data_IF_479876872634
#
_entry.id   IF_479876872634
#
_cell.length_a   1.000
_cell.length_b   1.000
_cell.length_c   1.000
_cell.angle_alpha   90.00
_cell.angle_beta   90.00
_cell.angle_gamma   90.00
#
_symmetry.space_group_name_H-M   'P 1'
#
loop_
_entity.id
_entity.type
_entity.pdbx_description
1 polymer ?
#
# COMPACT_ATOMS: atom_id res chain seq x y z
N UNK A 1 -64.35 -0.48 -26.03
CA UNK A 1 -63.60 0.86 -25.32
C UNK A 1 -63.18 0.21 -23.47
N UNK A 2 -63.09 -1.11 -23.34
CA UNK A 2 -62.70 -1.13 -21.93
C UNK A 2 -61.40 -1.84 -22.01
N UNK A 3 -60.95 -2.24 -23.11
CA UNK A 3 -59.72 -3.27 -23.08
C UNK A 3 -58.42 -2.23 -22.87
N UNK A 4 -58.21 -0.79 -23.67
CA UNK A 4 -57.11 -0.35 -23.97
C UNK A 4 -56.95 0.74 -22.79
N UNK A 5 -57.99 1.17 -22.17
CA UNK A 5 -57.95 1.47 -20.49
C UNK A 5 -56.71 0.65 -19.99
N UNK A 6 -56.82 -0.44 -19.47
CA UNK A 6 -56.05 -1.89 -18.79
C UNK A 6 -55.18 -1.92 -18.98
N UNK A 7 -54.77 -1.87 -20.60
CA UNK A 7 -53.25 -2.31 -20.73
C UNK A 7 -52.58 -0.81 -20.57
N UNK A 8 -52.86 0.39 -20.29
CA UNK A 8 -51.98 1.68 -19.53
C UNK A 8 -52.24 1.38 -18.66
N UNK A 9 -53.21 1.49 -17.88
CA UNK A 9 -52.78 1.22 -16.65
C UNK A 9 -51.76 0.06 -15.98
N UNK A 10 -51.81 -0.84 -16.61
CA UNK A 10 -50.80 -1.94 -16.85
C UNK A 10 -49.38 -1.33 -17.09
N UNK A 11 -48.70 -0.75 -17.88
CA UNK A 11 -47.84 -0.19 -18.15
C UNK A 11 -46.99 0.58 -17.31
N UNK A 12 -48.21 1.61 -16.55
CA UNK A 12 -48.24 2.71 -15.74
C UNK A 12 -47.51 2.13 -14.57
N UNK A 13 -48.15 1.03 -14.00
CA UNK A 13 -47.73 0.50 -13.03
C UNK A 13 -46.14 -0.50 -12.79
N UNK A 14 -46.31 -0.89 -14.32
CA UNK A 14 -44.83 -1.56 -14.49
C UNK A 14 -43.57 -0.49 -14.52
N UNK A 15 -43.56 0.39 -14.54
CA UNK A 15 -43.01 1.90 -15.14
C UNK A 15 -42.89 2.39 -13.77
N UNK A 16 -43.58 2.55 -12.68
CA UNK A 16 -44.08 3.18 -11.41
C UNK A 16 -43.12 2.02 -10.38
N UNK A 17 -43.31 0.43 -11.08
CA UNK A 17 -42.67 -0.67 -9.84
C UNK A 17 -41.00 -0.66 -10.44
N UNK A 18 -40.97 -0.31 -11.81
CA UNK A 18 -39.17 0.00 -12.12
C UNK A 18 -38.91 1.11 -11.92
N UNK A 19 -39.17 2.51 -11.54
CA UNK A 19 -38.72 3.13 -10.61
C UNK A 19 -38.13 3.30 -9.16
N UNK A 20 -39.23 2.36 -8.69
CA UNK A 20 -39.07 2.52 -7.58
C UNK A 20 -37.65 0.95 -7.09
N UNK A 21 -37.27 0.19 -7.97
CA UNK A 21 -36.91 -0.85 -7.57
C UNK A 21 -35.02 -0.49 -7.35
N UNK A 22 -34.67 0.52 -7.80
CA UNK A 22 -33.45 0.97 -7.75
C UNK A 22 -32.80 1.53 -6.50
N UNK A 23 -34.09 2.14 -5.48
CA UNK A 23 -33.96 2.63 -4.52
C UNK A 23 -33.57 2.23 -3.43
N UNK A 24 -34.50 1.11 -2.91
CA UNK A 24 -34.44 0.38 -2.28
C UNK A 24 -33.12 -0.40 -1.68
N UNK A 25 -32.39 -0.77 -2.79
CA UNK A 25 -31.32 -1.84 -2.16
C UNK A 25 -29.74 -1.07 -2.01
N UNK A 26 -29.61 0.25 -2.17
CA UNK A 26 -28.74 1.10 -1.61
C UNK A 26 -28.57 1.36 0.25
N UNK A 27 -29.26 1.41 0.76
CA UNK A 27 -29.66 1.67 1.95
C UNK A 27 -29.17 -0.32 2.90
N UNK A 28 -29.30 -1.01 2.13
CA UNK A 28 -28.39 -2.36 2.96
C UNK A 28 -26.91 -2.39 2.23
N UNK A 29 -26.73 -1.79 1.70
CA UNK A 29 -25.12 -2.30 1.37
C UNK A 29 -24.45 -0.59 2.48
N UNK A 30 -24.41 0.37 2.57
CA UNK A 30 -24.03 1.41 3.65
C UNK A 30 -23.83 0.94 4.69
N UNK A 31 -24.97 -0.39 5.08
CA UNK A 31 -25.44 -0.53 6.72
C UNK A 31 -23.81 -1.89 7.08
N UNK A 32 -23.79 -2.57 5.70
CA UNK A 32 -22.18 -3.37 6.09
C UNK A 32 -21.20 -3.13 5.57
N UNK A 33 -21.43 -2.13 4.65
CA UNK A 33 -20.01 -0.86 4.87
C UNK A 33 -19.58 -0.53 5.95
N UNK A 34 -20.63 0.32 7.05
CA UNK A 34 -20.52 1.01 8.07
C UNK A 34 -20.00 -0.19 9.43
N UNK A 35 -20.64 -1.06 9.38
CA UNK A 35 -20.66 -2.00 10.26
C UNK A 35 -19.17 -2.46 9.78
N UNK A 36 -18.60 -2.46 9.01
CA UNK A 36 -16.64 -2.78 9.42
C UNK A 36 -16.39 -1.75 9.69
N UNK A 37 -16.33 -0.59 9.59
CA UNK A 37 -15.85 0.80 10.57
C UNK A 37 -15.88 0.52 12.00
N UNK A 38 -17.27 -0.02 12.42
CA UNK A 38 -17.82 -0.06 13.83
C UNK A 38 -17.05 -0.85 14.50
N UNK A 39 -16.50 -2.57 14.07
CA UNK A 39 -15.72 -3.59 14.63
C UNK A 39 -15.07 -4.06 14.08
N UNK A 40 -13.47 -3.30 14.17
CA UNK A 40 -12.59 -3.43 13.47
C UNK A 40 -12.20 -4.79 14.58
N UNK A 41 -11.35 -5.35 13.65
CA UNK A 41 -10.62 -6.69 14.23
C UNK A 41 -9.28 -6.63 15.21
N UNK A 42 -9.93 -7.27 16.20
CA UNK A 42 -8.97 -7.62 17.59
C UNK A 42 -7.27 -7.00 16.76
N UNK A 43 -6.50 -7.54 15.49
CA UNK A 43 -6.19 -7.56 15.06
C UNK A 43 -5.25 -6.27 14.61
N UNK A 44 -6.46 -5.49 13.81
CA UNK A 44 -6.33 -4.57 13.18
C UNK A 44 -5.84 -3.12 14.46
N UNK A 45 -6.85 -3.38 15.66
CA UNK A 45 -7.10 -2.60 16.71
C UNK A 45 -5.15 -3.07 17.35
N UNK A 46 -4.78 -3.72 16.92
CA UNK A 46 -3.31 -3.46 17.93
C UNK A 46 -2.17 -3.37 17.06
N UNK A 47 -2.64 -3.41 15.75
CA UNK A 47 -1.92 -2.87 14.48
C UNK A 47 -1.87 -1.21 14.74
N UNK A 48 -3.11 -0.79 14.85
CA UNK A 48 -3.22 0.30 14.92
C UNK A 48 -2.78 0.80 16.70
N UNK A 49 -2.93 0.73 17.41
CA UNK A 49 -2.04 1.34 18.26
C UNK A 49 -0.27 1.27 18.59
N UNK A 50 -0.43 0.23 17.77
CA UNK A 50 1.77 -0.31 17.45
C UNK A 50 1.90 1.14 16.64
N UNK A 51 1.04 1.17 15.79
CA UNK A 51 1.78 2.28 14.58
C UNK A 51 1.51 3.67 15.46
N UNK A 52 0.63 3.92 16.33
CA UNK A 52 0.81 4.98 16.68
C UNK A 52 1.39 5.39 17.90
N UNK A 53 1.67 4.72 18.60
CA UNK A 53 2.76 4.56 19.18
C UNK A 53 4.16 4.77 19.21
N UNK A 54 4.66 3.73 17.65
CA UNK A 54 5.73 4.30 16.83
C UNK A 54 5.66 5.56 16.55
N UNK A 55 4.68 6.20 15.75
CA UNK A 55 4.78 7.63 15.64
C UNK A 55 4.76 8.83 16.55
N UNK A 56 4.34 8.33 17.58
CA UNK A 56 4.31 9.44 18.96
C UNK A 56 5.91 9.04 19.55
N UNK A 57 6.66 7.92 19.88
CA UNK A 57 7.89 8.09 20.27
C UNK A 57 8.84 8.73 19.47
N UNK A 58 8.42 8.41 17.68
CA UNK A 58 9.28 8.97 17.22
C UNK A 58 9.51 10.38 16.70
N UNK A 59 7.77 11.13 16.96
CA UNK A 59 7.57 12.28 17.19
C UNK A 59 8.30 12.82 18.56
N UNK A 60 8.32 12.32 19.85
CA UNK A 60 9.00 12.61 20.90
C UNK A 60 10.06 13.06 21.12
N UNK A 61 11.12 11.67 20.37
CA UNK A 61 12.81 11.95 19.77
C UNK A 61 13.01 12.85 19.11
N UNK A 62 12.37 12.83 17.89
CA UNK A 62 12.26 14.08 17.38
C UNK A 62 12.57 15.76 17.60
N UNK A 63 11.25 16.10 18.64
CA UNK A 63 11.31 17.08 19.33
C UNK A 63 12.27 16.99 20.54
N UNK A 64 13.04 15.68 21.19
CA UNK A 64 13.95 16.38 22.01
C UNK A 64 15.00 16.71 21.78
N UNK A 65 15.14 15.70 20.44
CA UNK A 65 16.51 16.37 19.70
C UNK A 65 16.65 17.21 18.84
N UNK A 66 15.76 18.35 19.21
CA UNK A 66 15.61 19.84 18.94
C UNK A 66 15.58 19.74 16.90
N UNK A 67 15.27 18.99 15.99
CA UNK A 67 15.03 18.79 15.36
C UNK A 67 14.33 19.64 14.22
N UNK A 68 14.33 20.14 12.83
CA UNK A 68 13.97 21.56 12.60
C UNK A 68 12.62 21.36 12.37
N UNK A 69 12.37 20.22 11.49
CA UNK A 69 11.16 19.61 10.99
C UNK A 69 10.89 18.26 11.71
N UNK A 70 10.53 17.89 12.68
CA UNK A 70 9.93 17.10 13.68
C UNK A 70 8.82 16.21 13.26
N UNK A 71 7.85 16.42 12.54
CA UNK A 71 7.22 16.17 11.48
C UNK A 71 6.85 14.88 10.67
N UNK A 72 8.13 14.68 10.14
CA UNK A 72 8.85 13.84 8.66
C UNK A 72 9.03 12.81 9.89
N UNK A 73 9.45 12.45 10.85
CA UNK A 73 9.75 10.98 11.50
C UNK A 73 8.45 10.49 11.81
N UNK A 74 7.22 11.03 12.32
CA UNK A 74 5.98 10.47 12.33
C UNK A 74 5.04 9.80 11.25
N UNK A 75 5.41 10.59 10.37
CA UNK A 75 5.14 10.35 8.48
C UNK A 75 5.73 9.20 8.02
N UNK A 76 6.70 8.98 8.43
CA UNK A 76 7.73 7.80 7.46
C UNK A 76 7.54 6.70 8.49
N UNK A 77 6.58 6.57 9.88
CA UNK A 77 6.30 5.41 10.62
C UNK A 77 4.89 5.17 9.73
N UNK A 78 4.19 6.05 9.69
CA UNK A 78 3.04 5.44 8.52
C UNK A 78 2.97 5.16 7.44
N UNK A 79 3.83 5.78 6.61
CA UNK A 79 4.28 5.61 5.42
C UNK A 79 4.94 3.61 5.41
N UNK A 80 5.73 3.51 6.59
CA UNK A 80 6.48 2.56 6.36
C UNK A 80 5.63 0.82 7.19
N UNK A 81 4.85 1.60 7.97
CA UNK A 81 3.96 0.31 8.62
C UNK A 81 3.13 -0.34 7.77
N UNK A 82 3.37 -2.01 8.21
CA UNK A 82 2.78 -2.77 7.51
C UNK A 82 2.20 -3.69 8.21
N UNK A 83 0.98 -4.55 8.52
CA UNK A 83 0.63 -5.41 9.26
C UNK A 83 1.74 -6.93 8.65
N UNK A 84 2.50 -7.03 8.17
CA UNK A 84 3.09 -8.16 8.47
C UNK A 84 5.00 -7.58 8.84
N UNK A 85 5.55 -8.42 9.22
CA UNK A 85 7.02 -7.67 9.80
C UNK A 85 8.08 -7.71 8.43
N UNK A 86 7.97 -8.85 7.81
CA UNK A 86 9.03 -8.90 6.46
C UNK A 86 8.50 -7.85 5.56
N UNK A 87 7.25 -7.11 4.95
CA UNK A 87 6.79 -6.55 4.22
C UNK A 87 7.29 -5.09 4.84
N UNK A 88 7.05 -4.73 6.54
CA UNK A 88 7.33 -3.62 7.03
C UNK A 88 8.84 -3.44 6.65
N UNK A 89 9.83 -4.55 6.89
CA UNK A 89 11.34 -4.08 6.50
C UNK A 89 12.07 -4.02 5.01
N UNK A 90 10.72 -5.06 4.02
CA UNK A 90 11.11 -4.68 2.73
C UNK A 90 11.58 -3.29 2.70
N UNK A 91 10.00 -2.76 2.74
CA UNK A 91 9.22 -1.17 2.14
C UNK A 91 10.41 -0.01 2.93
N UNK A 92 11.12 -0.05 4.22
CA UNK A 92 11.76 0.51 5.11
C UNK A 92 13.24 0.31 4.36
N UNK A 93 13.69 -0.47 3.88
CA UNK A 93 14.84 -0.71 2.65
C UNK A 93 15.11 -0.22 1.60
N UNK A 94 13.42 0.30 0.92
CA UNK A 94 13.93 0.60 -0.29
C UNK A 94 13.18 2.18 0.05
N UNK A 95 12.29 2.23 0.88
CA UNK A 95 12.76 3.62 1.25
C UNK A 95 14.18 4.32 1.90
N UNK A 96 14.99 3.72 2.33
CA UNK A 96 16.28 4.17 2.62
C UNK A 96 16.94 4.54 1.36
N UNK A 97 17.13 3.35 0.92
CA UNK A 97 17.72 3.64 -0.81
C UNK A 97 17.04 4.53 -1.45
N UNK A 98 15.86 4.79 -1.93
CA UNK A 98 15.22 5.71 -2.63
C UNK A 98 15.44 7.18 -1.77
N UNK A 99 15.30 7.28 -0.92
CA UNK A 99 15.77 8.59 0.05
C UNK A 99 17.17 8.81 -0.23
N UNK A 100 18.15 8.13 -0.05
CA UNK A 100 19.82 8.59 -0.48
C UNK A 100 19.79 8.83 -1.75
N UNK A 101 19.28 8.11 -2.90
CA UNK A 101 19.32 8.75 -3.80
C UNK A 101 18.57 9.48 -4.38
N UNK A 102 17.58 9.78 -4.02
CA UNK A 102 16.71 11.27 -3.90
C UNK A 102 17.61 12.78 -3.79
N UNK A 103 18.41 12.52 -2.41
CA UNK A 103 18.83 13.42 -1.23
C UNK A 103 20.11 13.80 -2.84
N UNK A 104 20.89 12.70 -2.75
CA UNK A 104 21.98 13.14 -3.99
C UNK A 104 21.84 13.62 -5.23
N UNK A 105 20.33 12.77 -5.61
CA UNK A 105 20.24 13.71 -7.20
C UNK A 105 19.49 15.14 -6.67
N UNK A 106 18.73 15.46 -5.48
CA UNK A 106 18.72 17.25 -5.40
C UNK A 106 19.98 18.09 -4.95
N UNK A 107 20.89 17.16 -4.13
CA UNK A 107 22.30 18.02 -4.02
C UNK A 107 23.12 18.17 -5.74
N UNK A 108 23.47 17.35 -6.15
CA UNK A 108 23.47 17.17 -7.51
C UNK A 108 23.06 18.20 -8.56
N UNK A 109 21.64 18.25 -8.36
CA UNK A 109 21.01 18.81 -9.47
C UNK A 109 21.21 21.38 -9.07
N UNK A 110 20.55 21.10 -7.67
CA UNK A 110 21.32 22.59 -7.08
C UNK A 110 22.59 23.10 -7.50
N UNK A 111 23.37 21.75 -8.03
CA UNK A 111 25.16 21.81 -7.94
C UNK A 111 25.26 22.67 -9.65
N UNK A 112 24.80 21.42 -10.38
CA UNK A 112 24.54 21.65 -11.46
C UNK A 112 23.94 23.16 -11.85
N UNK A 113 22.90 23.63 -11.30
CA UNK A 113 22.51 24.67 -11.74
C UNK A 113 21.82 26.00 -10.64
N UNK A 114 23.18 26.49 -9.74
CA UNK A 114 23.10 27.11 -8.35
C UNK A 114 22.35 28.22 -8.75
N UNK A 115 22.56 29.28 -10.07
CA UNK A 115 21.86 30.27 -10.24
C UNK A 115 20.83 30.53 -11.62
N UNK A 116 20.45 29.26 -11.78
CA UNK A 116 20.04 29.27 -13.25
C UNK A 116 18.64 28.70 -12.73
N UNK A 117 17.37 29.42 -12.16
CA UNK A 117 16.43 28.64 -11.98
C UNK A 117 15.22 28.46 -13.29
N UNK A 118 15.71 29.01 -14.46
CA UNK A 118 15.09 28.72 -15.71
C UNK A 118 15.33 27.35 -15.99
N UNK A 119 16.69 26.65 -15.89
CA UNK A 119 17.13 25.21 -15.86
C UNK A 119 16.85 24.12 -15.08
N UNK A 120 16.90 24.69 -13.84
CA UNK A 120 16.75 23.75 -12.55
C UNK A 120 14.96 23.38 -12.26
N UNK A 121 14.15 23.74 -12.69
CA UNK A 121 12.77 23.37 -12.31
C UNK A 121 12.83 22.46 -14.20
N UNK A 122 12.90 22.51 -15.16
CA UNK A 122 13.04 21.28 -16.15
C UNK A 122 13.96 20.36 -15.80
N UNK A 123 15.05 20.36 -15.06
CA UNK A 123 15.88 19.55 -14.68
C UNK A 123 15.29 18.66 -13.64
N UNK A 124 14.79 18.95 -12.98
CA UNK A 124 13.90 18.97 -11.83
C UNK A 124 12.62 17.81 -12.36
N UNK A 125 12.06 18.33 -13.00
CA UNK A 125 10.95 17.91 -13.86
C UNK A 125 11.19 16.86 -14.72
N UNK A 126 12.49 16.71 -15.33
CA UNK A 126 12.72 15.51 -16.20
C UNK A 126 13.36 14.07 -15.22
N UNK A 127 14.14 14.59 -13.95
CA UNK A 127 14.35 13.57 -13.24
C UNK A 127 13.38 13.03 -13.15
N UNK A 128 12.38 13.67 -12.11
CA UNK A 128 11.18 13.10 -12.15
C UNK A 128 10.49 12.29 -12.73
N UNK A 129 10.49 12.64 -13.87
CA UNK A 129 9.61 11.56 -14.88
C UNK A 129 10.04 10.68 -15.40
N UNK A 130 11.54 10.34 -14.91
CA UNK A 130 12.54 9.57 -15.32
C UNK A 130 12.20 8.38 -14.49
N UNK A 131 12.41 8.67 -12.72
CA UNK A 131 12.41 8.04 -11.99
C UNK A 131 10.69 7.50 -11.86
N UNK A 132 9.63 8.21 -12.50
CA UNK A 132 8.33 7.32 -12.32
C UNK A 132 8.08 6.86 -13.54
N UNK A 133 9.21 7.16 -14.58
CA UNK A 133 8.92 6.28 -16.24
C UNK A 133 9.14 4.75 -15.68
N UNK A 134 10.80 5.01 -14.97
CA UNK A 134 10.97 3.62 -14.83
C UNK A 134 10.66 2.75 -13.62
N UNK A 135 10.13 3.37 -12.50
CA UNK A 135 9.09 2.86 -11.87
C UNK A 135 7.82 1.97 -12.30
N UNK A 136 7.28 1.91 -13.57
CA UNK A 136 6.59 1.42 -14.16
C UNK A 136 7.00 0.04 -14.84
N UNK A 137 8.26 -0.12 -14.90
CA UNK A 137 8.84 -1.61 -15.19
C UNK A 137 9.00 -2.27 -13.98
N UNK A 138 8.71 -1.90 -12.95
CA UNK A 138 9.06 -2.43 -11.89
C UNK A 138 7.69 -2.57 -10.95
N UNK A 139 7.72 -3.81 -10.24
CA UNK A 139 7.02 -4.41 -8.93
C UNK A 139 7.20 -4.53 -8.30
N UNK A 140 6.06 -4.14 -7.03
CA UNK A 140 6.06 -4.25 -5.96
C UNK A 140 7.03 -3.00 -5.36
N UNK A 141 7.93 -3.49 -4.06
CA UNK A 141 8.54 -2.40 -3.41
C UNK A 141 9.49 -1.72 -4.40
N UNK A 142 10.62 -2.40 -5.50
CA UNK A 142 10.90 -1.46 -6.13
C UNK A 142 10.81 -0.44 -6.77
N UNK A 143 9.42 -0.54 -7.37
CA UNK A 143 8.47 1.09 -8.21
C UNK A 143 8.41 1.47 -6.80
N UNK A 144 7.98 1.49 -5.88
CA UNK A 144 8.38 2.25 -4.67
C UNK A 144 9.37 3.01 -4.23
N UNK A 145 10.15 2.32 -4.52
CA UNK A 145 11.87 2.78 -4.34
C UNK A 145 12.35 3.95 -5.15
N UNK A 146 11.76 3.78 -6.18
CA UNK A 146 12.02 4.88 -7.41
C UNK A 146 10.90 5.95 -7.31
N UNK A 147 10.10 5.75 -6.76
CA UNK A 147 8.48 7.14 -6.31
C UNK A 147 9.24 7.54 -5.43
N UNK A 148 9.71 7.28 -4.40
CA UNK A 148 10.28 7.24 -2.97
C UNK A 148 12.04 8.25 -3.47
N UNK A 149 12.59 8.10 -4.30
CA UNK A 149 13.36 9.07 -5.02
C UNK A 149 13.32 10.07 -5.66
N UNK A 150 11.98 10.36 -6.31
CA UNK A 150 11.44 11.35 -7.14
C UNK A 150 11.00 12.38 -6.32
N UNK A 151 10.02 11.88 -4.89
CA UNK A 151 9.06 12.61 -3.98
C UNK A 151 10.39 12.98 -2.94
N UNK A 152 11.25 12.60 -2.95
CA UNK A 152 13.02 13.11 -2.03
C UNK A 152 12.95 14.09 -2.43
N UNK A 153 13.85 14.01 -3.75
CA UNK A 153 14.62 14.28 -4.86
C UNK A 153 13.85 15.94 -4.90
N UNK A 154 12.17 15.97 -5.07
CA UNK A 154 11.83 16.99 -5.23
C UNK A 154 11.49 18.14 -3.79
N UNK A 155 11.19 17.49 -3.00
CA UNK A 155 11.35 18.26 -1.00
C UNK A 155 12.74 18.65 -0.96
N UNK A 156 13.65 18.14 -1.32
CA UNK A 156 15.19 18.06 -1.16
C UNK A 156 15.20 19.98 -1.79
N UNK A 157 14.92 19.32 -3.11
CA UNK A 157 15.48 20.52 -4.09
C UNK A 157 14.77 21.55 -4.24
N UNK A 158 13.12 21.58 -3.99
CA UNK A 158 12.43 22.89 -3.23
C UNK A 158 12.44 23.24 -2.33
N UNK A 159 13.19 22.94 -1.18
CA UNK A 159 13.54 23.45 0.15
C UNK A 159 14.61 24.05 0.22
N UNK A 160 15.26 23.73 -0.80
CA UNK A 160 17.12 24.34 -0.85
C UNK A 160 16.95 25.47 -1.66
N UNK A 161 15.74 25.73 -2.56
CA UNK A 161 15.82 26.81 -3.24
C UNK A 161 15.97 28.03 -3.16
N UNK A 162 15.69 28.64 -1.84
CA UNK A 162 15.88 30.00 -0.60
C UNK A 162 17.61 30.01 -0.28
N UNK A 163 18.22 28.60 -0.09
CA UNK A 163 19.14 28.59 0.77
C UNK A 163 19.85 27.46 -0.24
N UNK A 164 20.89 27.28 -0.99
CA UNK A 164 21.10 26.72 -2.13
C UNK A 164 22.23 26.08 -0.72
N UNK A 165 23.17 26.61 -0.42
CA UNK A 165 24.27 26.43 0.54
C UNK A 165 23.73 25.39 1.64
N UNK A 166 22.66 25.30 1.71
CA UNK A 166 22.14 24.96 2.92
C UNK A 166 21.52 22.98 2.33
N UNK A 167 21.61 23.00 1.11
CA UNK A 167 20.99 21.60 0.58
C UNK A 167 21.52 20.49 1.46
N UNK A 168 22.85 20.31 1.44
CA UNK A 168 23.36 19.59 2.38
C UNK A 168 22.91 18.97 3.75
N UNK A 169 22.53 20.06 4.63
CA UNK A 169 21.71 19.91 5.72
C UNK A 169 20.52 19.15 6.06
N UNK A 170 19.85 20.23 4.86
CA UNK A 170 18.36 19.81 3.86
C UNK A 170 18.61 18.32 4.20
N UNK A 171 19.31 17.85 3.30
CA UNK A 171 18.98 16.27 2.51
C UNK A 171 19.82 15.32 3.60
N UNK A 172 20.51 15.73 4.77
CA UNK A 172 20.95 14.75 6.21
C UNK A 172 20.12 15.02 7.10
N UNK A 173 19.47 16.16 7.36
CA UNK A 173 17.84 16.15 8.26
C UNK A 173 16.75 15.20 7.55
N UNK A 174 16.56 15.60 6.16
CA UNK A 174 16.07 14.07 5.93
C UNK A 174 16.14 13.22 5.77
N UNK A 175 17.46 12.40 5.49
CA UNK A 175 17.21 11.10 5.90
C UNK A 175 17.54 11.03 7.57
N UNK A 176 17.91 11.58 8.70
CA UNK A 176 17.76 11.46 9.75
C UNK A 176 16.26 11.52 10.30
N UNK A 177 15.68 12.12 9.89
CA UNK A 177 14.33 11.70 9.91
C UNK A 177 13.36 10.55 9.51
N UNK A 178 13.96 10.17 8.31
CA UNK A 178 13.86 8.78 7.67
C UNK A 178 13.83 7.41 8.82
N UNK A 179 15.27 7.38 8.98
CA UNK A 179 15.92 6.74 10.11
C UNK A 179 15.04 6.22 11.54
N UNK A 180 15.19 7.49 11.89
CA UNK A 180 14.35 7.54 12.95
C UNK A 180 12.74 6.92 12.97
N UNK A 181 12.13 7.23 11.95
CA UNK A 181 11.46 6.81 12.03
C UNK A 181 10.71 5.43 11.77
N UNK A 182 11.66 4.77 10.60
CA UNK A 182 12.15 3.25 10.40
C UNK A 182 12.82 2.68 12.07
N UNK A 183 13.58 3.21 12.60
CA UNK A 183 13.91 2.48 13.89
C UNK A 183 12.84 2.17 15.06
N UNK A 184 12.10 3.42 15.23
CA UNK A 184 11.05 3.36 16.10
C UNK A 184 9.85 2.28 15.87
N UNK A 185 9.65 1.97 14.05
CA UNK A 185 8.61 1.31 13.76
C UNK A 185 8.89 -0.13 13.81
N UNK A 186 10.08 -0.14 13.34
CA UNK A 186 10.65 -1.66 13.56
C UNK A 186 10.93 -2.28 14.78
N UNK A 187 11.36 -1.35 16.17
CA UNK A 187 11.51 -1.42 17.42
C UNK A 187 10.17 -2.09 18.12
N UNK A 188 9.12 -1.56 17.70
CA UNK A 188 7.77 -1.88 18.26
C UNK A 188 7.35 -2.54 17.44
N UNK A 189 7.39 -2.88 16.06
CA UNK A 189 6.80 -4.28 15.25
C UNK A 189 7.70 -5.29 16.01
N UNK A 190 9.11 -5.46 16.53
CA UNK A 190 9.63 -6.43 17.13
C UNK A 190 9.13 -6.73 18.34
N UNK A 191 8.47 -5.70 19.06
CA UNK A 191 7.65 -5.94 20.55
C UNK A 191 6.51 -6.36 20.58
N UNK A 192 5.62 -6.14 19.64
CA UNK A 192 4.06 -5.95 19.10
C UNK A 192 4.29 -7.36 18.47
N UNK A 193 4.98 -7.68 17.69
CA UNK A 193 4.84 -9.56 16.96
C UNK A 193 5.21 -10.20 16.93
N UNK A 194 5.95 -10.98 17.89
CA UNK A 194 6.65 -12.00 18.60
C UNK A 194 5.16 -13.28 18.14
N UNK A 195 4.28 -12.86 18.87
CA UNK A 195 3.21 -13.70 18.89
C UNK A 195 1.89 -14.12 17.30
N UNK A 196 2.50 -12.99 16.52
CA UNK A 196 1.21 -12.77 15.59
C UNK A 196 1.95 -13.83 14.57
N UNK A 197 3.59 -13.86 14.17
CA UNK A 197 4.29 -14.68 13.66
C UNK A 197 4.28 -16.37 13.59
N UNK A 198 3.79 -16.67 14.40
CA UNK A 198 3.85 -17.93 14.55
C UNK A 198 1.95 -18.19 14.11
N UNK A 199 1.23 -17.61 14.59
CA UNK A 199 0.03 -17.69 13.91
C UNK A 199 -0.03 -17.48 12.26
N UNK A 200 0.21 -16.56 11.86
CA UNK A 200 0.89 -16.72 10.11
C UNK A 200 0.87 -17.83 9.74
N UNK A 201 2.28 -18.18 10.26
CA UNK A 201 2.75 -19.25 9.75
C UNK A 201 1.95 -20.89 10.57
N UNK A 202 1.40 -20.76 10.84
CA UNK A 202 0.73 -21.99 11.39
C UNK A 202 -0.75 -21.62 10.39
N UNK A 203 -0.97 -20.75 10.22
CA UNK A 203 -2.78 -20.25 9.23
C UNK A 203 -2.16 -20.46 7.73
N UNK A 204 -0.82 -20.45 7.46
CA UNK A 204 -0.25 -20.53 5.89
C UNK A 204 0.71 -21.71 6.33
N UNK A 205 1.30 -22.54 6.61
CA UNK A 205 0.93 -24.05 7.11
C UNK A 205 -0.26 -24.78 6.60
N UNK A 206 -1.14 -24.47 7.83
CA UNK A 206 -2.83 -25.02 7.24
C UNK A 206 -3.25 -24.93 5.93
N UNK A 207 -3.16 -23.78 5.12
CA UNK A 207 -3.91 -23.70 3.89
C UNK A 207 -2.69 -24.51 2.86
N UNK A 208 -1.91 -24.63 3.32
CA UNK A 208 -0.96 -25.31 2.29
C UNK A 208 -1.21 -26.68 2.33
N UNK A 209 -1.15 -27.00 3.75
CA UNK A 209 -1.78 -28.57 3.85
C UNK A 209 -3.22 -29.23 3.00
N UNK A 210 -4.11 -27.96 2.93
CA UNK A 210 -5.69 -28.26 2.51
C UNK A 210 -5.18 -28.08 0.99
N UNK A 211 -4.47 -27.22 0.60
CA UNK A 211 -4.48 -27.36 -0.85
C UNK A 211 -3.73 -28.56 -1.20
N UNK A 212 -2.79 -29.05 -0.50
CA UNK A 212 -1.83 -30.27 -0.63
C UNK A 212 -2.61 -31.84 -0.68
N UNK A 213 -3.22 -31.60 0.44
CA UNK A 213 -4.72 -32.60 0.78
C UNK A 213 -5.91 -32.28 -0.52
N UNK A 214 -6.00 -31.29 -0.82
CA UNK A 214 -7.16 -31.38 -2.48
C UNK A 214 -6.38 -32.27 -3.52
N UNK A 215 -4.98 -31.49 -3.88
CA UNK A 215 -3.99 -31.49 -5.10
C UNK A 215 -4.16 -33.55 -4.73
N UNK A 216 -3.65 -33.94 -3.76
CA UNK A 216 -3.27 -35.59 -3.62
C UNK A 216 -4.72 -36.44 -3.82
N UNK A 217 -5.86 -35.77 -3.30
CA UNK A 217 -6.62 -36.27 -4.04
C UNK A 217 -7.39 -36.47 -5.44
N UNK A 218 -7.24 -35.51 -5.56
CA UNK A 218 -7.25 -35.46 -7.48
C UNK A 218 -6.39 -35.96 -8.58
N UNK A 219 -4.78 -36.41 -7.38
CA UNK A 219 -4.10 -36.79 -8.29
C UNK A 219 -3.92 -38.35 -8.03
N UNK A 220 -4.45 -38.84 -7.17
CA UNK A 220 -4.71 -40.47 -6.93
C UNK A 220 -5.66 -40.67 -7.94
N UNK A 221 -6.41 -40.43 -8.53
CA UNK A 221 -7.39 -41.14 -9.39
C UNK A 221 -6.74 -41.01 -11.14
N UNK A 222 -5.58 -39.57 -10.96
CA UNK A 222 -4.86 -39.69 -12.53
C UNK A 222 -3.83 -40.74 -12.80
N UNK A 223 -3.20 -41.25 -11.34
CA UNK A 223 -2.12 -42.09 -11.08
C UNK A 223 -2.57 -43.77 -11.68
N UNK A 224 -3.87 -44.22 -11.44
CA UNK A 224 -4.35 -45.38 -11.23
C UNK A 224 -5.18 -45.19 -13.01
N UNK A 225 -5.20 -44.62 -13.44
CA UNK A 225 -5.36 -44.37 -15.08
C UNK A 225 -7.19 -44.69 -15.41
N UNK A 226 -8.04 -44.40 -14.34
CA UNK A 226 -9.23 -44.29 -13.96
C UNK A 226 -9.85 -42.75 -14.61
N UNK A 227 -9.33 -42.12 -15.44
CA UNK A 227 -10.39 -40.98 -15.47
C UNK A 227 -11.34 -40.93 -16.55
N UNK A 228 -12.57 -40.89 -16.67
CA UNK A 228 -13.28 -40.39 -17.19
C UNK A 228 -13.36 -39.09 -17.94
N UNK A 229 -13.28 -38.98 -19.13
CA UNK A 229 -13.33 -37.72 -20.12
C UNK A 229 -13.76 -36.56 -19.22
N UNK A 230 -15.24 -36.49 -18.63
CA UNK A 230 -15.82 -35.67 -17.80
C UNK A 230 -15.10 -35.02 -16.50
N UNK A 231 -14.15 -35.97 -15.83
CA UNK A 231 -13.32 -35.48 -14.90
C UNK A 231 -12.33 -35.02 -15.29
N UNK A 232 -11.64 -35.04 -16.24
CA UNK A 232 -10.80 -33.98 -16.87
C UNK A 232 -11.15 -33.21 -17.37
N UNK A 233 -12.37 -32.95 -17.70
CA UNK A 233 -12.91 -31.32 -18.23
C UNK A 233 -13.10 -30.51 -17.61
N UNK A 234 -13.70 -30.97 -16.15
CA UNK A 234 -14.12 -30.42 -14.78
C UNK A 234 -12.73 -29.78 -14.33
N UNK A 235 -11.73 -30.88 -14.09
CA UNK A 235 -10.20 -30.45 -13.91
C UNK A 235 -9.54 -29.07 -14.59
N UNK A 236 -9.62 -29.34 -15.67
CA UNK A 236 -9.51 -27.60 -16.64
C UNK A 236 -9.99 -26.68 -16.71
N UNK A 237 -11.29 -26.86 -16.25
CA UNK A 237 -12.05 -25.67 -15.93
C UNK A 237 -12.11 -25.18 -14.66
N UNK A 238 -11.67 -26.08 -13.70
CA UNK A 238 -11.55 -25.46 -12.52
C UNK A 238 -9.78 -24.95 -12.38
N UNK A 239 -8.73 -25.36 -12.89
CA UNK A 239 -7.61 -24.72 -13.29
C UNK A 239 -7.68 -23.68 -13.88
N UNK A 240 -8.50 -23.23 -14.63
CA UNK A 240 -8.39 -22.13 -15.44
C UNK A 240 -9.54 -21.10 -15.20
N UNK A 241 -10.21 -21.75 -13.85
CA UNK A 241 -10.84 -20.46 -13.36
C UNK A 241 -10.08 -19.74 -11.88
N UNK A 242 -8.94 -20.39 -12.01
CA UNK A 242 -8.95 -20.11 -10.61
C UNK A 242 -7.52 -19.42 -10.67
N UNK A 243 -7.04 -18.41 -11.84
CA UNK A 243 -6.12 -17.39 -11.99
C UNK A 243 -6.59 -16.33 -12.23
#
# INVERSE_FOLDING_TARGET
>A
MNAETDAAGSQTKAFISALRSPFHNHAGLWHGKLRWLLAPSPADMVFALRTSLAAALSLLIAMWMELDSPQWAPLTVWVVAQSSRGESLSKARWRVVGTLIGCAAAVALIAAFPQAPGLFFPGLALWIGLCCGCATFFDGYRSYGLLVTSFTSAIVATGAITAPDDVFNIAMSRGSYIILGIVCEATLAAIFIPALNEQARTRLLARLHALWSEVSKDVGPLTQGRIDAETQGRLLTDLVGAN
#
